data_IF_506376181190
#
_entry.id   IF_506376181190
#
_cell.length_a   1.000
_cell.length_b   1.000
_cell.length_c   1.000
_cell.angle_alpha   90.00
_cell.angle_beta   90.00
_cell.angle_gamma   90.00
#
_symmetry.space_group_name_H-M   'P 1'
#
loop_
_entity.id
_entity.type
_entity.pdbx_description
1 polymer ?
#
# COMPACT_ATOMS: atom_id res chain seq x y z
N UNK A 1 -1.84 -8.32 -16.38
CA UNK A 1 -0.20 -7.42 -16.17
C UNK A 1 0.25 -6.90 -17.18
N UNK A 2 0.98 -6.45 -16.93
CA UNK A 2 2.17 -5.76 -17.76
C UNK A 2 2.80 -6.43 -18.85
N UNK A 3 2.86 -6.72 -20.08
CA UNK A 3 3.19 -7.43 -20.67
C UNK A 3 5.33 -6.97 -21.01
N UNK A 4 6.08 -7.88 -20.68
CA UNK A 4 7.65 -7.49 -20.59
C UNK A 4 8.07 -6.12 -21.85
N UNK A 5 7.54 -6.67 -22.68
CA UNK A 5 7.97 -5.09 -23.94
C UNK A 5 7.26 -4.16 -23.15
N UNK A 6 6.34 -4.31 -23.42
CA UNK A 6 5.34 -2.92 -22.59
C UNK A 6 6.56 -2.51 -21.53
N UNK A 7 6.96 -3.50 -19.96
CA UNK A 7 7.24 -3.01 -19.12
C UNK A 7 8.82 -2.30 -19.49
N UNK A 8 9.61 -2.91 -20.97
CA UNK A 8 10.49 -2.13 -21.18
C UNK A 8 10.84 -0.46 -21.54
N UNK A 9 9.50 -0.34 -22.26
CA UNK A 9 9.37 0.94 -23.06
C UNK A 9 8.95 1.93 -21.65
N UNK A 10 8.06 1.49 -21.42
CA UNK A 10 7.67 1.97 -19.47
C UNK A 10 9.29 2.24 -18.84
N UNK A 11 10.06 1.61 -18.74
CA UNK A 11 10.83 1.64 -17.67
C UNK A 11 12.23 2.38 -18.39
N UNK A 12 11.99 2.53 -19.81
CA UNK A 12 12.95 3.61 -20.53
C UNK A 12 12.41 5.12 -20.37
N UNK A 13 11.26 4.98 -20.47
CA UNK A 13 10.66 6.41 -20.63
C UNK A 13 10.82 6.59 -18.90
N UNK A 14 10.27 6.20 -17.81
CA UNK A 14 10.30 6.53 -16.22
C UNK A 14 12.44 6.68 -16.07
N UNK A 15 13.25 5.56 -16.73
CA UNK A 15 14.42 6.07 -16.58
C UNK A 15 15.34 7.20 -17.25
N UNK A 16 14.67 7.58 -18.71
CA UNK A 16 14.43 9.07 -19.12
C UNK A 16 14.38 10.28 -18.27
N UNK A 17 12.77 10.43 -17.65
CA UNK A 17 12.66 11.59 -16.47
C UNK A 17 13.47 11.74 -15.40
N UNK A 18 13.70 10.17 -14.60
CA UNK A 18 14.55 10.49 -13.64
C UNK A 18 15.97 11.28 -14.49
N UNK A 19 16.79 10.69 -15.07
CA UNK A 19 17.60 11.69 -15.53
C UNK A 19 18.11 13.18 -15.99
N UNK A 20 16.51 12.94 -16.58
CA UNK A 20 16.23 14.67 -16.66
C UNK A 20 15.98 15.18 -15.58
N UNK A 21 15.30 14.72 -14.57
CA UNK A 21 14.87 15.59 -13.24
C UNK A 21 16.57 15.63 -12.63
N UNK A 22 17.46 14.79 -12.39
CA UNK A 22 19.03 14.43 -11.80
C UNK A 22 19.61 15.82 -12.08
N UNK A 23 19.63 16.15 -13.58
CA UNK A 23 20.20 16.59 -14.43
C UNK A 23 19.89 18.18 -14.01
N UNK A 24 18.36 18.40 -14.29
CA UNK A 24 18.07 19.44 -13.93
C UNK A 24 18.22 20.16 -11.87
N UNK A 25 17.90 18.92 -11.28
CA UNK A 25 18.61 19.44 -10.06
C UNK A 25 20.05 19.42 -9.52
N UNK A 26 20.67 18.64 -10.45
CA UNK A 26 22.41 19.36 -10.38
C UNK A 26 23.17 20.12 -10.99
N UNK A 27 21.86 20.57 -12.03
CA UNK A 27 22.63 22.18 -12.76
C UNK A 27 23.60 21.41 -13.95
N UNK A 28 23.36 20.33 -13.96
CA UNK A 28 24.26 19.98 -15.04
C UNK A 28 23.64 19.97 -16.50
N UNK A 29 22.14 20.39 -16.50
CA UNK A 29 21.67 21.15 -17.59
C UNK A 29 20.04 21.30 -17.69
N UNK A 30 19.51 22.48 -18.04
CA UNK A 30 18.33 22.61 -18.29
C UNK A 30 17.45 21.85 -18.73
N UNK A 31 17.04 20.97 -17.86
CA UNK A 31 15.44 19.41 -18.10
C UNK A 31 14.62 20.58 -18.89
N UNK A 32 14.62 19.90 -20.11
CA UNK A 32 13.21 20.23 -21.08
C UNK A 32 11.75 19.92 -20.24
N UNK A 33 11.85 19.12 -19.50
CA UNK A 33 10.17 19.33 -18.56
C UNK A 33 10.31 19.53 -17.84
N UNK A 34 11.44 19.58 -17.10
CA UNK A 34 11.51 20.39 -15.56
C UNK A 34 12.03 22.01 -15.93
N UNK A 35 12.58 22.44 -16.69
CA UNK A 35 12.40 24.10 -17.16
C UNK A 35 11.58 24.72 -17.13
N UNK A 36 10.33 24.53 -16.99
CA UNK A 36 8.65 24.86 -16.88
C UNK A 36 8.82 25.10 -15.11
N UNK A 37 9.35 24.60 -14.22
CA UNK A 37 9.14 25.20 -13.45
C UNK A 37 10.05 25.94 -12.51
N UNK A 38 8.95 27.50 -12.98
CA UNK A 38 10.10 28.18 -12.61
C UNK A 38 10.97 27.89 -11.13
N UNK A 39 12.24 28.50 -11.16
CA UNK A 39 13.12 28.51 -10.42
C UNK A 39 12.77 28.63 -8.95
N UNK A 40 11.78 27.36 -7.97
CA UNK A 40 11.11 27.39 -6.98
C UNK A 40 12.49 26.72 -5.98
N UNK A 41 13.19 27.47 -5.75
CA UNK A 41 14.06 27.48 -4.83
C UNK A 41 14.32 26.52 -3.51
N UNK A 42 12.59 27.05 -3.07
CA UNK A 42 12.24 26.27 -1.90
C UNK A 42 11.95 25.11 -2.16
N UNK A 43 11.53 24.36 -3.42
CA UNK A 43 11.03 22.62 -3.64
C UNK A 43 12.81 21.78 -3.56
N UNK A 44 13.70 23.09 -4.21
CA UNK A 44 15.76 22.24 -4.08
C UNK A 44 16.00 22.11 -2.71
N UNK A 45 15.34 23.15 -1.69
CA UNK A 45 15.79 23.31 -0.75
C UNK A 45 15.20 22.15 0.14
N UNK A 46 13.72 21.92 0.32
CA UNK A 46 13.52 20.94 1.07
C UNK A 46 13.61 19.33 0.61
N UNK A 47 14.37 19.79 -0.69
CA UNK A 47 14.79 18.13 -0.95
C UNK A 47 15.61 17.12 0.29
N UNK A 48 15.31 15.83 -0.03
CA UNK A 48 15.96 14.43 0.92
C UNK A 48 17.25 14.64 0.71
N UNK A 49 18.55 14.69 1.85
CA UNK A 49 19.78 14.89 1.56
C UNK A 49 19.96 13.57 0.46
N UNK A 50 19.38 12.32 0.33
CA UNK A 50 19.66 11.31 -0.29
C UNK A 50 19.90 11.74 -1.58
N UNK A 51 18.88 12.06 -2.18
CA UNK A 51 18.34 12.49 -3.50
C UNK A 51 19.09 13.88 -3.77
N UNK A 52 19.72 14.83 -3.41
CA UNK A 52 20.97 15.54 -3.20
C UNK A 52 22.03 15.08 -3.36
N UNK A 53 22.06 14.14 -2.49
CA UNK A 53 23.65 13.09 -3.27
C UNK A 53 23.47 12.27 -4.29
N UNK A 54 22.50 11.67 -4.76
CA UNK A 54 22.06 11.00 -5.79
C UNK A 54 22.67 12.00 -7.21
N UNK A 55 22.18 13.02 -7.12
CA UNK A 55 21.90 14.22 -8.19
C UNK A 55 23.56 14.72 -8.51
N UNK A 56 24.18 15.00 -7.38
CA UNK A 56 25.86 15.33 -7.23
C UNK A 56 26.19 13.75 -8.16
N UNK A 57 26.05 12.76 -7.62
CA UNK A 57 26.66 11.94 -8.20
C UNK A 57 26.24 11.53 -9.70
N UNK A 58 24.93 11.95 -9.85
CA UNK A 58 24.60 11.64 -11.65
C UNK A 58 25.40 13.01 -12.19
N UNK A 59 25.96 14.14 -11.93
CA UNK A 59 26.53 14.91 -12.25
C UNK A 59 28.31 14.38 -12.55
N UNK A 60 28.46 13.68 -11.42
CA UNK A 60 30.00 12.82 -11.63
C UNK A 60 29.86 12.25 -12.48
N UNK A 61 29.15 10.94 -12.52
CA UNK A 61 29.07 9.46 -13.38
C UNK A 61 27.98 9.43 -13.46
N UNK A 62 27.13 10.17 -14.90
CA UNK A 62 25.82 10.20 -15.15
C UNK A 62 25.36 8.44 -15.97
N UNK A 63 26.58 7.55 -15.77
CA UNK A 63 26.66 5.91 -16.63
C UNK A 63 26.23 5.31 -15.38
N UNK A 64 25.87 5.55 -13.72
CA UNK A 64 25.26 4.85 -13.17
C UNK A 64 23.67 4.75 -12.77
N UNK A 65 23.48 5.83 -13.65
CA UNK A 65 21.88 6.61 -13.43
C UNK A 65 21.28 5.66 -14.87
N UNK A 66 22.04 4.87 -16.21
CA UNK A 66 21.35 4.13 -17.09
C UNK A 66 20.06 2.89 -16.63
N UNK A 67 19.45 2.65 -17.73
CA UNK A 67 18.19 2.22 -16.83
C UNK A 67 18.31 0.48 -16.43
N UNK A 68 19.00 0.09 -17.04
CA UNK A 68 19.64 -1.20 -16.32
C UNK A 68 20.63 -1.31 -14.99
N UNK A 69 20.38 -0.09 -14.78
CA UNK A 69 21.35 0.05 -13.44
C UNK A 69 20.53 0.61 -12.34
N UNK A 70 19.53 1.55 -12.40
CA UNK A 70 18.27 1.94 -12.00
C UNK A 70 17.39 0.64 -11.31
N UNK A 71 17.44 -0.11 -12.34
CA UNK A 71 16.81 -1.68 -12.64
C UNK A 71 17.17 -1.96 -11.29
N UNK A 72 18.20 -2.72 -11.68
CA UNK A 72 19.26 -3.20 -10.83
C UNK A 72 19.41 -2.99 -9.02
N UNK A 73 18.94 -1.52 -8.75
CA UNK A 73 19.19 -1.05 -7.47
C UNK A 73 17.58 -1.58 -7.08
N UNK A 74 16.56 -1.66 -7.91
CA UNK A 74 15.44 -1.73 -7.34
C UNK A 74 15.16 -3.46 -7.02
N UNK A 75 15.88 -4.56 -7.59
CA UNK A 75 15.40 -5.48 -7.79
C UNK A 75 15.71 -6.13 -6.55
N UNK A 76 16.27 -6.38 -5.82
CA UNK A 76 16.35 -6.81 -4.12
C UNK A 76 15.94 -5.49 -3.09
N UNK A 77 14.87 -6.27 -2.56
CA UNK A 77 14.13 -5.40 -1.86
C UNK A 77 15.15 -4.88 -0.57
N UNK A 78 16.01 -5.77 -0.16
CA UNK A 78 16.61 -5.67 0.95
C UNK A 78 17.72 -4.74 0.84
N UNK A 79 18.30 -4.20 -0.43
CA UNK A 79 19.56 -3.66 -0.91
C UNK A 79 19.10 -2.42 -1.38
N UNK A 80 17.58 -2.67 -1.88
CA UNK A 80 17.46 -0.95 -2.60
C UNK A 80 16.87 0.07 -1.78
N UNK A 81 16.73 0.08 -0.36
CA UNK A 81 16.98 0.99 0.37
C UNK A 81 18.09 1.81 0.55
N UNK A 82 19.65 1.58 0.02
CA UNK A 82 20.61 2.21 0.14
C UNK A 82 20.40 2.86 -1.42
N UNK A 83 19.67 2.67 -2.30
CA UNK A 83 19.74 3.62 -3.66
C UNK A 83 18.32 4.26 -3.32
N UNK A 84 18.25 5.65 -3.31
CA UNK A 84 17.03 6.21 -3.06
C UNK A 84 16.74 6.96 -4.26
N UNK A 85 17.19 6.48 -5.41
CA UNK A 85 16.62 7.11 -6.68
C UNK A 85 16.86 5.60 -7.68
N UNK A 86 15.45 5.00 -7.87
CA UNK A 86 15.54 3.83 -8.76
C UNK A 86 14.49 3.16 -9.10
N UNK A 87 14.11 2.76 -9.98
CA UNK A 87 13.26 1.48 -10.40
C UNK A 87 12.78 0.56 -10.44
N UNK A 88 11.83 0.13 -9.71
CA UNK A 88 11.27 -1.23 -8.99
C UNK A 88 10.39 -2.04 -9.99
N UNK A 89 11.12 -2.55 -10.68
CA UNK A 89 10.01 -3.42 -11.71
C UNK A 89 9.41 -4.93 -10.76
N UNK A 90 8.31 -4.95 -10.33
CA UNK A 90 7.75 -5.69 -9.54
C UNK A 90 6.79 -6.75 -10.56
N UNK A 91 7.76 -8.13 -10.56
CA UNK A 91 7.27 -9.26 -10.99
C UNK A 91 6.50 -10.60 -10.21
N UNK A 92 5.12 -10.79 -10.81
CA UNK A 92 5.12 -12.41 -9.58
C UNK A 92 6.06 -13.26 -10.41
N UNK A 93 6.08 -14.01 -9.05
CA UNK A 93 7.26 -15.31 -9.09
C UNK A 93 7.10 -15.91 -10.12
N UNK A 94 7.37 -16.46 -10.80
CA UNK A 94 7.23 -17.62 -11.97
C UNK A 94 6.37 -17.59 -13.47
N UNK A 95 6.15 -16.34 -13.66
CA UNK A 95 4.78 -15.68 -14.17
C UNK A 95 5.37 -14.82 -15.25
N UNK A 96 5.53 -14.58 -16.68
CA UNK A 96 5.67 -13.65 -17.77
C UNK A 96 4.76 -12.34 -17.84
N UNK A 97 5.23 -11.46 -16.98
CA UNK A 97 5.46 -10.45 -17.07
C UNK A 97 5.38 -9.56 -15.56
N UNK A 98 4.92 -7.93 -15.55
CA UNK A 98 4.90 -7.25 -14.60
C UNK A 98 3.92 -6.69 -13.88
N UNK A 99 3.46 -6.63 -12.47
CA UNK A 99 2.35 -6.29 -11.91
C UNK A 99 2.53 -4.57 -11.35
N UNK A 100 3.58 -4.34 -11.21
CA UNK A 100 3.80 -3.21 -11.23
C UNK A 100 5.05 -2.61 -11.64
N UNK A 101 5.61 -1.21 -11.98
CA UNK A 101 6.36 -0.25 -12.02
C UNK A 101 6.52 0.80 -10.99
N UNK A 102 7.40 0.90 -10.27
CA UNK A 102 7.52 1.73 -9.46
C UNK A 102 8.60 2.56 -9.70
N UNK A 103 8.47 3.81 -9.55
CA UNK A 103 10.10 4.88 -10.10
C UNK A 103 10.30 5.48 -8.02
N UNK A 104 11.37 5.69 -7.91
CA UNK A 104 11.42 6.24 -6.40
C UNK A 104 12.99 7.39 -6.28
N UNK A 105 12.78 8.31 -5.76
CA UNK A 105 13.59 9.48 -5.67
C UNK A 105 13.33 10.64 -6.50
N UNK A 106 11.50 10.86 -7.11
CA UNK A 106 11.39 12.02 -7.45
C UNK A 106 10.76 12.46 -6.09
N UNK A 107 10.93 14.00 -5.68
CA UNK A 107 10.21 14.62 -4.67
C UNK A 107 9.55 15.49 -5.01
N UNK A 108 8.69 16.15 -3.92
CA UNK A 108 7.80 17.23 -4.23
C UNK A 108 6.80 17.64 -5.24
N UNK A 109 6.93 18.66 -5.79
CA UNK A 109 6.37 19.51 -6.97
C UNK A 109 6.98 18.49 -8.40
N UNK A 110 7.70 18.22 -8.36
CA UNK A 110 8.57 17.38 -9.76
C UNK A 110 7.76 15.96 -9.80
N UNK A 111 7.41 15.75 -8.61
CA UNK A 111 6.41 14.26 -9.07
C UNK A 111 4.78 14.66 -9.82
N UNK A 112 4.32 16.08 -9.63
CA UNK A 112 2.99 16.37 -10.33
C UNK A 112 3.55 16.56 -11.63
N UNK A 113 4.45 17.04 -12.26
CA UNK A 113 4.72 16.92 -13.49
C UNK A 113 5.47 16.19 -14.64
N UNK A 114 5.92 14.89 -13.68
CA UNK A 114 6.15 13.41 -14.19
C UNK A 114 4.36 13.10 -13.85
N UNK A 115 3.88 12.93 -13.46
CA UNK A 115 2.32 12.97 -13.24
C UNK A 115 1.79 13.48 -14.69
N UNK A 116 1.63 14.71 -14.55
CA UNK A 116 1.37 15.77 -16.41
C UNK A 116 1.79 15.28 -17.31
N UNK A 117 3.08 15.19 -17.53
CA UNK A 117 3.68 14.60 -18.32
C UNK A 117 3.40 12.91 -19.23
N UNK A 118 3.43 12.14 -18.36
CA UNK A 118 2.66 10.99 -18.64
C UNK A 118 1.50 10.64 -19.21
N UNK A 119 0.35 11.77 -18.88
CA UNK A 119 -0.78 11.92 -19.25
C UNK A 119 -0.60 12.49 -20.29
N UNK A 120 0.04 13.36 -20.71
CA UNK A 120 0.18 14.26 -21.95
C UNK A 120 0.84 13.47 -23.19
N UNK A 121 1.78 13.18 -23.00
CA UNK A 121 3.07 12.81 -23.72
C UNK A 121 3.63 11.16 -23.81
N UNK A 122 3.40 10.55 -22.48
CA UNK A 122 4.24 9.17 -22.45
C UNK A 122 3.24 8.00 -23.60
N UNK A 123 2.37 8.32 -24.19
CA UNK A 123 1.62 7.64 -25.54
C UNK A 123 0.92 6.42 -24.28
N UNK A 124 1.04 6.21 -23.04
CA UNK A 124 0.56 5.45 -22.13
C UNK A 124 -1.06 5.37 -22.54
N UNK A 125 -1.48 3.97 -23.13
CA UNK A 125 -3.17 4.05 -23.07
C UNK A 125 -3.80 4.00 -21.63
N UNK A 126 -4.39 5.34 -21.43
CA UNK A 126 -4.97 5.08 -20.37
C UNK A 126 -6.09 4.47 -19.62
N UNK A 127 -6.94 3.28 -20.87
CA UNK A 127 -7.63 2.34 -20.94
C UNK A 127 -6.92 1.11 -20.12
N UNK A 128 -5.97 1.08 -20.53
CA UNK A 128 -5.26 0.35 -19.88
C UNK A 128 -3.96 0.44 -18.58
N UNK A 129 -3.35 1.55 -18.86
CA UNK A 129 -2.69 1.88 -17.42
C UNK A 129 -2.88 2.94 -16.63
N UNK A 130 -2.80 3.17 -15.40
CA UNK A 130 -2.94 4.31 -14.38
C UNK A 130 -1.55 4.74 -13.68
N UNK A 131 -1.41 6.17 -13.88
CA UNK A 131 -0.27 6.68 -13.33
C UNK A 131 -0.54 7.24 -11.85
N UNK A 132 0.22 6.62 -11.07
CA UNK A 132 -0.46 7.23 -9.14
C UNK A 132 0.89 8.19 -8.45
N UNK A 133 0.77 8.95 -7.79
CA UNK A 133 1.56 9.61 -7.02
C UNK A 133 1.81 8.15 -5.93
N UNK A 134 2.74 8.54 -5.40
CA UNK A 134 2.49 7.21 -4.23
C UNK A 134 3.74 7.52 -3.08
N UNK A 135 3.60 7.69 -1.80
CA UNK A 135 4.28 7.97 -0.29
C UNK A 135 4.70 9.71 -1.20
N UNK A 136 6.00 10.01 -0.45
CA UNK A 136 6.18 11.90 -0.68
C UNK A 136 7.30 11.73 -1.85
N UNK A 137 8.16 10.52 -2.43
CA UNK A 137 8.97 9.92 -3.03
C UNK A 137 9.24 9.30 -4.36
N UNK A 138 7.91 9.06 -4.49
CA UNK A 138 7.06 7.89 -5.81
C UNK A 138 5.97 8.22 -6.59
N UNK A 139 5.84 7.94 -7.85
CA UNK A 139 5.14 7.48 -8.04
C UNK A 139 4.70 6.02 -8.95
N UNK A 140 4.15 5.78 -9.55
CA UNK A 140 3.82 3.69 -9.29
C UNK A 140 2.81 4.16 -11.25
N UNK A 141 3.25 3.21 -11.59
CA UNK A 141 2.38 2.74 -13.15
C UNK A 141 1.90 1.32 -12.80
N UNK A 142 0.46 1.04 -13.06
CA UNK A 142 0.14 -0.19 -12.55
C UNK A 142 -1.04 -0.32 -13.95
N UNK A 143 -1.46 -1.15 -14.01
CA UNK A 143 -2.94 -1.52 -14.83
C UNK A 143 -3.85 -0.57 -14.34
N UNK A 144 -5.00 -0.21 -15.57
CA UNK A 144 -5.77 0.43 -14.69
C UNK A 144 -7.15 -0.63 -14.15
N UNK A 145 -7.57 0.16 -13.24
CA UNK A 145 -8.01 -0.62 -11.53
C UNK A 145 -7.62 -1.30 -10.97
N UNK A 146 -5.97 -1.40 -11.00
CA UNK A 146 -5.48 -2.10 -9.93
C UNK A 146 -4.60 -0.73 -9.08
N UNK A 147 -5.73 -0.67 -7.48
CA UNK A 147 -5.08 0.19 -6.75
C UNK A 147 -5.67 -0.42 -5.52
N UNK A 148 -5.47 0.12 -4.44
CA UNK A 148 -5.56 -0.36 -2.60
C UNK A 148 -7.39 -0.95 -2.86
N UNK A 149 -8.01 -0.43 -3.25
CA UNK A 149 -9.23 -0.85 -3.60
C UNK A 149 -9.72 -2.19 -3.87
N UNK A 150 -9.15 -2.77 -4.97
CA UNK A 150 -9.15 -3.51 -5.56
C UNK A 150 -9.14 -4.93 -4.63
N UNK A 151 -8.69 -5.19 -3.54
CA UNK A 151 -8.68 -6.53 -2.67
C UNK A 151 -9.82 -6.27 -1.73
N UNK A 152 -10.18 -5.02 -1.62
CA UNK A 152 -11.59 -5.14 -0.92
C UNK A 152 -12.67 -5.08 -1.55
N UNK A 153 -13.02 -4.72 -2.90
CA UNK A 153 -13.80 -5.70 -3.94
C UNK A 153 -13.63 -6.90 -3.96
N UNK A 154 -12.76 -7.26 -4.24
CA UNK A 154 -12.80 -8.97 -4.34
C UNK A 154 -13.19 -9.43 -3.03
N UNK A 155 -12.19 -9.01 -2.30
CA UNK A 155 -13.44 -9.33 -0.49
C UNK A 155 -14.85 -9.71 -0.47
N UNK A 156 -15.50 -8.54 -0.80
CA UNK A 156 -16.24 -8.38 -0.55
C UNK A 156 -17.39 -9.30 -1.40
N UNK A 157 -16.88 -9.35 -2.58
CA UNK A 157 -17.80 -10.29 -3.53
C UNK A 157 -17.37 -11.73 -3.85
N UNK A 158 -16.43 -11.90 -3.27
CA UNK A 158 -15.87 -13.44 -3.01
C UNK A 158 -15.79 -13.73 -1.89
N UNK A 159 -15.94 -13.32 -0.76
CA UNK A 159 -15.79 -13.66 0.32
C UNK A 159 -15.95 -14.83 0.47
N UNK A 160 -16.82 -15.81 0.06
CA UNK A 160 -16.50 -17.63 0.34
C UNK A 160 -15.63 -18.27 -0.43
N UNK A 161 -15.02 -17.52 -1.79
CA UNK A 161 -13.85 -18.19 -2.09
C UNK A 161 -12.83 -18.00 -1.44
N UNK A 162 -12.51 -16.59 -1.05
CA UNK A 162 -11.53 -16.29 0.11
C UNK A 162 -11.54 -16.89 1.34
N UNK A 163 -12.96 -17.32 1.59
CA UNK A 163 -12.82 -18.60 3.50
C UNK A 163 -12.22 -19.99 2.89
N UNK A 164 -12.65 -20.39 1.68
CA UNK A 164 -11.86 -21.50 0.99
C UNK A 164 -10.55 -21.16 0.69
N UNK A 165 -10.02 -20.39 0.65
CA UNK A 165 -8.53 -20.31 0.20
C UNK A 165 -7.45 -20.67 1.14
N UNK A 166 -8.32 -19.72 2.10
CA UNK A 166 -7.21 -19.64 3.72
C UNK A 166 -7.60 -21.12 4.69
N UNK A 167 -8.81 -22.01 3.91
CA UNK A 167 -9.78 -23.18 4.86
C UNK A 167 -9.62 -22.76 6.10
N UNK A 168 -10.39 -21.63 6.03
CA UNK A 168 -11.18 -20.49 7.20
C UNK A 168 -11.29 -21.82 8.00
N UNK A 169 -11.08 -21.24 9.62
CA UNK A 169 -11.84 -22.39 10.81
C UNK A 169 -12.69 -20.92 11.41
N UNK A 170 -14.10 -21.23 11.89
CA UNK A 170 -14.29 -19.81 12.88
C UNK A 170 -13.54 -20.24 14.34
N UNK A 171 -13.57 -19.17 14.99
CA UNK A 171 -12.92 -19.12 16.14
C UNK A 171 -14.00 -18.68 17.55
N UNK A 172 -13.08 -18.52 18.80
CA UNK A 172 -13.86 -18.86 20.01
C UNK A 172 -15.18 -17.36 19.84
N UNK A 173 -14.38 -16.57 18.88
CA UNK A 173 -15.23 -15.07 19.32
C UNK A 173 -15.94 -14.64 17.87
N UNK A 174 -15.52 -15.18 16.93
CA UNK A 174 -15.94 -14.61 15.18
C UNK A 174 -15.35 -15.94 14.16
N UNK A 175 -16.90 -15.83 13.73
CA UNK A 175 -17.27 -17.16 12.23
C UNK A 175 -17.30 -16.11 11.39
N UNK A 176 -16.84 -16.11 10.27
CA UNK A 176 -16.34 -14.97 9.65
C UNK A 176 -17.56 -15.22 8.54
N UNK A 177 -17.75 -16.88 8.12
CA UNK A 177 -18.84 -17.65 7.16
C UNK A 177 -20.05 -16.94 7.45
N UNK A 178 -20.40 -16.17 8.74
CA UNK A 178 -21.65 -15.65 9.41
C UNK A 178 -21.58 -14.18 9.85
N UNK A 179 -20.75 -13.39 10.25
CA UNK A 179 -20.16 -12.13 10.67
C UNK A 179 -19.94 -11.29 9.39
N UNK A 180 -19.14 -12.28 8.34
CA UNK A 180 -18.67 -11.66 7.65
C UNK A 180 -17.39 -10.21 7.41
N UNK A 181 -16.81 -10.85 8.65
CA UNK A 181 -16.19 -9.33 9.52
C UNK A 181 -15.06 -9.81 8.62
N UNK A 182 -14.26 -8.46 8.51
CA UNK A 182 -12.94 -8.18 8.22
C UNK A 182 -12.34 -7.02 8.32
N UNK A 183 -11.02 -6.94 9.14
CA UNK A 183 -10.35 -5.85 9.23
C UNK A 183 -9.26 -5.50 7.84
N UNK A 184 -9.36 -4.69 7.43
CA UNK A 184 -8.66 -3.99 6.19
C UNK A 184 -7.66 -3.20 6.86
N UNK A 185 -6.19 -3.25 6.34
CA UNK A 185 -5.23 -2.09 7.10
C UNK A 185 -4.36 -1.82 5.69
N UNK A 186 -3.70 -0.73 5.91
CA UNK A 186 -2.43 -0.28 5.74
C UNK A 186 -0.90 -1.10 5.87
N UNK A 187 -0.21 -1.29 5.13
CA UNK A 187 0.84 -1.66 6.10
C UNK A 187 1.58 -0.33 6.62
N UNK A 188 2.45 0.60 6.21
CA UNK A 188 3.79 1.07 6.80
C UNK A 188 3.36 2.37 7.27
N UNK A 189 3.63 2.83 8.53
CA UNK A 189 2.67 3.54 9.55
C UNK A 189 1.61 3.37 10.07
N UNK A 190 0.63 2.29 9.21
CA UNK A 190 -0.59 1.82 10.15
C UNK A 190 -0.62 0.52 11.03
N UNK A 191 0.04 -0.45 10.07
CA UNK A 191 0.04 -2.00 10.53
C UNK A 191 1.03 -2.39 11.31
N UNK A 192 2.87 -1.65 11.14
CA UNK A 192 3.72 -1.74 11.69
C UNK A 192 4.17 0.05 11.49
N UNK A 193 5.48 0.29 11.95
CA UNK A 193 5.85 1.31 11.74
C UNK A 193 6.72 1.62 10.31
N UNK A 194 6.47 3.00 9.68
CA UNK A 194 6.81 3.25 8.57
C UNK A 194 8.72 3.04 8.20
N UNK A 195 9.38 2.48 7.61
CA UNK A 195 10.59 2.61 7.52
C UNK A 195 11.43 4.09 7.56
N UNK A 196 12.67 3.75 8.71
CA UNK A 196 13.32 4.64 8.79
C UNK A 196 14.99 4.44 8.67
N UNK A 197 15.70 4.86 8.31
CA UNK A 197 17.13 5.54 7.59
C UNK A 197 17.85 3.88 7.72
N UNK A 198 17.37 2.95 6.84
CA UNK A 198 18.60 1.92 7.02
C UNK A 198 17.65 0.55 7.82
N UNK A 199 16.54 0.84 8.57
CA UNK A 199 15.86 -0.60 9.08
C UNK A 199 14.56 -0.43 8.42
N UNK A 200 14.16 -1.59 8.12
CA UNK A 200 13.00 -1.93 7.13
C UNK A 200 12.16 -2.44 9.05
N UNK A 201 11.25 -2.20 9.06
CA UNK A 201 10.02 -2.31 9.65
C UNK A 201 9.24 -3.75 10.36
N UNK A 202 9.07 -4.76 10.65
CA UNK A 202 8.47 -6.07 10.98
C UNK A 202 7.06 -6.04 11.88
N UNK A 203 6.70 -6.67 11.68
CA UNK A 203 5.43 -7.01 12.27
C UNK A 203 5.54 -7.51 13.94
N UNK A 204 6.98 -8.14 14.68
CA UNK A 204 7.14 -8.76 15.08
C UNK A 204 7.94 -7.17 16.27
N UNK A 205 8.18 -6.14 15.90
CA UNK A 205 8.44 -4.85 16.40
C UNK A 205 6.97 -3.85 16.26
N UNK A 206 5.79 -4.55 15.99
CA UNK A 206 5.18 -3.75 15.92
C UNK A 206 3.67 -3.24 17.31
N UNK A 207 3.78 -2.31 17.75
CA UNK A 207 3.12 -2.10 18.94
C UNK A 207 1.27 -2.65 18.72
N UNK A 208 0.83 -2.72 17.12
CA UNK A 208 -0.42 -3.66 17.37
C UNK A 208 -0.14 -4.98 17.19
N UNK A 209 0.82 -5.74 16.48
CA UNK A 209 1.00 -7.06 17.07
C UNK A 209 0.00 -7.88 17.90
N UNK A 210 0.47 -7.80 19.67
CA UNK A 210 -0.37 -8.55 20.78
C UNK A 210 -1.97 -8.47 20.57
N UNK A 211 -2.45 -7.11 20.05
CA UNK A 211 -3.80 -6.78 20.00
C UNK A 211 -4.16 -7.46 18.79
N UNK A 212 -3.10 -7.82 17.78
CA UNK A 212 -3.91 -8.33 16.46
C UNK A 212 -3.84 -9.98 16.56
N UNK A 213 -2.76 -9.92 16.86
CA UNK A 213 -2.69 -11.79 17.17
C UNK A 213 -3.88 -12.14 18.28
N UNK A 214 -4.39 -11.55 19.25
CA UNK A 214 -5.87 -12.16 19.79
C UNK A 214 -6.83 -12.05 19.15
N UNK A 215 -6.68 -10.47 18.08
CA UNK A 215 -8.37 -10.68 17.03
C UNK A 215 -8.26 -12.37 16.07
N UNK A 216 -6.72 -12.35 15.46
CA UNK A 216 -6.79 -13.35 14.73
C UNK A 216 -6.62 -14.70 15.35
N UNK A 217 -6.88 -14.67 16.54
CA UNK A 217 -6.89 -15.94 17.67
C UNK A 217 -8.57 -15.93 17.83
N UNK A 218 -9.11 -14.91 17.76
CA UNK A 218 -10.88 -15.17 18.41
C UNK A 218 -11.58 -15.16 16.79
N UNK A 219 -10.99 -15.81 15.47
CA UNK A 219 -11.39 -16.25 14.23
C UNK A 219 -11.59 -14.92 13.11
N UNK A 220 -10.73 -13.72 13.61
CA UNK A 220 -10.82 -12.23 12.56
C UNK A 220 -10.09 -12.43 11.72
N UNK A 221 -10.37 -12.23 10.85
CA UNK A 221 -9.57 -11.72 8.91
C UNK A 221 -9.01 -10.46 8.95
N UNK A 222 -7.39 -10.78 9.18
CA UNK A 222 -6.77 -9.31 8.63
C UNK A 222 -6.26 -9.40 7.09
N UNK A 223 -6.64 -8.32 6.32
CA UNK A 223 -6.30 -7.76 5.17
C UNK A 223 -4.89 -6.67 5.35
N UNK A 224 -3.62 -7.25 4.85
CA UNK A 224 -2.87 -5.99 4.84
C UNK A 224 -2.65 -5.49 3.29
N UNK A 225 -2.81 -4.63 3.14
CA UNK A 225 -2.88 -3.80 1.51
C UNK A 225 -1.90 -2.96 1.45
N UNK A 226 -0.58 -3.92 0.55
CA UNK A 226 0.89 -2.54 0.29
C UNK A 226 1.21 -2.04 -0.86
N UNK A 227 1.39 -0.88 -0.80
CA UNK A 227 1.84 -0.34 -2.23
C UNK A 227 3.86 -0.89 -2.07
N UNK A 228 4.20 -2.13 -1.74
CA UNK A 228 5.39 -2.70 -1.54
C UNK A 228 5.51 -3.85 -2.44
N UNK A 229 6.72 -4.67 -2.48
CA UNK A 229 6.90 -5.64 -3.01
C UNK A 229 6.48 -6.72 -2.31
N UNK A 230 5.95 -7.93 -3.18
CA UNK A 230 5.43 -8.99 -2.62
C UNK A 230 6.21 -9.25 -1.34
N UNK A 231 7.50 -10.16 -1.67
CA UNK A 231 8.40 -10.42 -1.01
C UNK A 231 8.97 -9.58 0.34
N UNK A 232 8.87 -8.48 0.23
CA UNK A 232 9.09 -7.88 1.35
C UNK A 232 8.16 -7.88 2.24
N UNK A 233 7.02 -7.38 2.00
CA UNK A 233 5.70 -7.15 2.54
C UNK A 233 5.28 -9.00 3.06
N UNK A 234 5.46 -9.95 2.71
CA UNK A 234 5.34 -11.39 3.18
C UNK A 234 6.45 -11.33 4.26
N UNK A 235 7.60 -11.25 3.89
CA UNK A 235 9.12 -10.90 4.62
C UNK A 235 8.58 -10.35 6.82
N UNK A 236 8.21 -9.19 5.91
CA UNK A 236 7.79 -8.07 7.68
C UNK A 236 6.69 -9.09 8.43
N UNK A 237 5.76 -9.74 7.70
CA UNK A 237 4.96 -10.58 8.46
C UNK A 237 5.79 -12.06 8.97
N UNK A 238 6.70 -12.67 8.56
CA UNK A 238 7.18 -13.27 9.12
C UNK A 238 6.75 -14.77 9.07
N UNK A 239 7.65 -15.14 10.19
CA UNK A 239 6.86 -16.90 11.21
C UNK A 239 6.59 -16.28 12.66
N UNK A 240 6.36 -14.67 12.61
CA UNK A 240 6.28 -14.41 14.58
C UNK A 240 4.69 -14.75 14.72
N UNK A 241 4.27 -15.10 14.00
CA UNK A 241 2.94 -15.58 14.25
C UNK A 241 2.14 -17.38 14.09
N UNK A 242 1.68 -17.53 15.23
CA UNK A 242 1.18 -19.08 15.17
C UNK A 242 0.05 -19.17 13.71
N UNK A 243 0.76 -20.45 13.17
CA UNK A 243 0.38 -21.01 12.14
C UNK A 243 -1.48 -20.59 12.08
N UNK A 244 -2.46 -21.35 13.08
CA UNK A 244 -3.67 -20.88 13.13
C UNK A 244 -3.94 -19.16 12.65
N UNK A 245 -3.09 -18.32 13.13
CA UNK A 245 -3.09 -17.21 13.41
C UNK A 245 -2.57 -16.44 11.76
N UNK A 246 -1.77 -17.22 11.11
CA UNK A 246 -1.23 -16.77 9.94
C UNK A 246 -2.60 -17.08 8.88
N UNK A 247 -3.03 -17.95 8.84
CA UNK A 247 -4.13 -18.52 7.94
C UNK A 247 -5.00 -17.31 7.90
N UNK A 248 -5.90 -16.88 8.88
CA UNK A 248 -6.29 -15.77 9.13
C UNK A 248 -6.05 -14.23 8.42
N UNK A 249 -4.49 -13.95 7.68
CA UNK A 249 -3.79 -13.20 7.34
C UNK A 249 -4.28 -12.96 5.78
N UNK A 250 -4.47 -12.20 5.42
CA UNK A 250 -4.59 -11.75 3.88
C UNK A 250 -3.40 -10.46 3.94
N UNK A 251 -2.32 -10.74 2.73
CA UNK A 251 -1.53 -9.74 2.36
C UNK A 251 -1.63 -9.10 0.94
N UNK A 252 -2.62 -8.38 0.27
CA UNK A 252 -2.33 -7.72 -0.60
C UNK A 252 -1.38 -6.48 -1.18
N UNK A 253 -0.51 -6.57 -2.15
CA UNK A 253 0.55 -6.11 -2.20
C UNK A 253 1.28 -5.54 -3.62
N UNK A 254 2.50 -4.73 -3.93
CA UNK A 254 2.02 -4.32 -5.51
C UNK A 254 1.29 -3.33 -5.83
N UNK A 255 0.46 -2.78 -4.47
CA UNK A 255 -0.34 -1.69 -4.77
C UNK A 255 -2.08 -2.07 -5.07
N UNK A 256 -1.86 -3.53 -4.62
CA UNK A 256 -3.37 -4.19 -5.13
C UNK A 256 -3.27 -4.92 -6.09
N UNK A 257 -2.02 -5.37 -6.55
CA UNK A 257 -1.90 -6.35 -8.12
C UNK A 257 -2.01 -7.85 -7.21
N UNK A 258 -1.61 -7.87 -6.09
CA UNK A 258 -1.62 -9.32 -5.86
C UNK A 258 -2.15 -9.32 -4.91
N UNK A 259 -3.04 -10.49 -4.36
CA UNK A 259 -3.25 -11.43 -2.91
C UNK A 259 -2.60 -12.65 -2.60
N UNK A 260 -2.40 -12.67 -1.33
CA UNK A 260 -1.52 -13.79 -0.87
C UNK A 260 -2.09 -14.09 0.61
N UNK A 261 -2.39 -15.43 0.36
CA UNK A 261 -3.15 -16.12 2.20
C UNK A 261 -2.07 -17.17 2.01
N UNK A 262 -2.10 -17.45 3.64
CA UNK A 262 -1.28 -18.50 4.02
C UNK A 262 -1.72 -20.26 4.25
N UNK A 263 -1.12 -21.10 3.65
CA UNK A 263 -1.63 -22.39 3.39
C UNK A 263 -1.64 -23.01 4.76
N UNK A 264 -1.93 -24.26 4.78
CA UNK A 264 -2.34 -24.86 6.22
C UNK A 264 -1.14 -25.44 6.91
N UNK A 265 -0.09 -25.32 6.31
CA UNK A 265 1.47 -25.24 6.68
C UNK A 265 1.95 -24.09 7.43
N UNK A 266 1.45 -22.80 6.71
CA UNK A 266 1.53 -21.17 7.41
C UNK A 266 2.23 -20.93 6.26
N UNK A 267 2.51 -21.31 4.96
CA UNK A 267 3.31 -21.32 4.10
C UNK A 267 2.63 -20.32 2.79
N UNK A 268 3.34 -18.82 2.67
CA UNK A 268 2.59 -18.17 1.50
C UNK A 268 1.97 -18.79 0.62
N UNK A 269 1.04 -18.10 -0.38
CA UNK A 269 0.25 -18.64 -1.43
C UNK A 269 -0.45 -17.87 -2.14
N UNK A 270 0.17 -17.16 -3.30
CA UNK A 270 -0.56 -16.64 -4.20
C UNK A 270 -1.82 -16.75 -4.66
N UNK A 271 -2.74 -15.95 -4.90
CA UNK A 271 -3.93 -16.27 -4.98
C UNK A 271 -4.36 -16.69 -6.66
N UNK A 272 -4.51 -17.52 -7.70
CA UNK A 272 -4.21 -16.94 -8.71
C UNK A 272 -5.93 -16.74 -9.47
N UNK A 273 -6.77 -17.33 -8.60
CA UNK A 273 -8.28 -16.31 -8.53
C UNK A 273 -8.22 -15.02 -8.71
N UNK A 274 -7.82 -14.65 -7.51
CA UNK A 274 -7.61 -12.93 -7.58
C UNK A 274 -6.92 -12.47 -9.07
N UNK A 275 -5.91 -12.97 -9.58
CA UNK A 275 -5.03 -12.72 -10.37
C UNK A 275 -5.78 -12.44 -11.97
N UNK A 276 -6.82 -13.64 -11.76
CA UNK A 276 -7.48 -13.68 -13.26
C UNK A 276 -8.64 -13.05 -12.92
N UNK A 277 -9.50 -12.66 -11.85
CA UNK A 277 -10.78 -12.08 -11.81
C UNK A 277 -10.76 -11.03 -11.06
N UNK A 278 -10.32 -10.45 -10.34
CA UNK A 278 -10.45 -9.73 -9.58
C UNK A 278 -10.86 -7.72 -10.02
N UNK A 279 -10.13 -7.67 -11.42
CA UNK A 279 -10.84 -6.16 -12.56
C UNK A 279 -11.86 -6.41 -12.60
N UNK A 280 -12.56 -7.57 -12.86
CA UNK A 280 -13.82 -8.13 -13.30
C UNK A 280 -14.82 -8.05 -12.54
N UNK A 281 -14.50 -8.66 -11.30
CA UNK A 281 -15.14 -8.37 -9.85
C UNK A 281 -15.53 -6.82 -9.82
N UNK A 282 -14.18 -5.43 -9.55
CA UNK A 282 -14.32 -4.65 -9.42
C UNK A 282 -15.34 -3.32 -10.38
N UNK A 283 -15.61 -4.35 -11.33
CA UNK A 283 -16.46 -3.42 -12.41
C UNK A 283 -17.43 -3.28 -12.11
N UNK A 284 -18.24 -4.43 -11.67
CA UNK A 284 -19.37 -5.02 -11.64
C UNK A 284 -20.54 -3.53 -10.55
N UNK A 285 -20.07 -2.66 -9.94
CA UNK A 285 -20.35 -1.60 -8.77
C UNK A 285 -21.83 -2.16 -8.26
N UNK A 286 -20.88 -3.13 -6.99
CA UNK A 286 -21.40 -3.62 -6.23
C UNK A 286 -21.42 -3.10 -5.34
N UNK A 287 -22.54 -3.17 -3.99
CA UNK A 287 -22.57 -2.49 -2.60
C UNK A 287 -21.49 -3.37 -1.93
N UNK A 288 -20.75 -2.72 -1.09
CA UNK A 288 -19.78 -3.99 -0.31
C UNK A 288 -20.54 -4.05 1.02
N UNK A 289 -20.44 -5.28 1.43
CA UNK A 289 -21.49 -6.40 1.49
C UNK A 289 -20.66 -6.70 2.85
N UNK A 290 -19.81 -6.67 3.35
CA UNK A 290 -18.73 -7.20 4.85
C UNK A 290 -18.53 -6.41 5.72
N UNK A 291 -19.00 -6.95 6.73
CA UNK A 291 -18.95 -6.03 8.25
C UNK A 291 -17.44 -5.92 8.43
N UNK A 292 -16.83 -5.18 7.80
CA UNK A 292 -15.57 -4.24 7.71
C UNK A 292 -14.85 -3.42 8.24
N UNK A 293 -13.87 -2.60 8.20
CA UNK A 293 -13.24 -1.86 8.66
C UNK A 293 -11.86 -1.49 7.85
N UNK A 294 -11.73 -0.07 7.39
CA UNK A 294 -10.21 0.15 6.70
C UNK A 294 -9.90 1.13 7.54
N UNK A 295 -8.07 0.32 8.00
CA UNK A 295 -7.08 1.33 8.54
C UNK A 295 -6.78 2.08 7.43
N UNK A 296 -6.26 3.08 7.88
CA UNK A 296 -5.21 4.06 7.03
C UNK A 296 -4.18 4.60 7.69
N UNK A 297 -3.01 5.19 7.16
CA UNK A 297 -2.35 6.60 7.94
C UNK A 297 -2.63 7.75 6.82
N UNK A 298 -3.07 7.43 5.64
CA UNK A 298 -2.23 8.44 4.91
C UNK A 298 -4.15 9.13 4.33
N UNK A 299 -4.53 9.96 5.18
CA UNK A 299 -5.98 10.82 5.17
C UNK A 299 -6.24 12.16 3.94
N UNK A 300 -4.79 12.16 2.81
CA UNK A 300 -4.61 13.19 2.25
C UNK A 300 -5.76 12.57 0.76
N UNK A 301 -6.29 14.28 0.10
CA UNK A 301 -6.70 13.63 -1.40
C UNK A 301 -6.20 13.11 -1.99
N UNK A 302 -4.68 13.46 -2.09
CA UNK A 302 -3.44 12.38 -2.85
C UNK A 302 -2.73 11.50 -2.22
N UNK A 303 -3.47 11.06 -1.26
CA UNK A 303 -2.65 9.90 -0.68
C UNK A 303 -3.25 8.70 -0.98
N UNK A 304 -2.57 7.38 -0.70
CA UNK A 304 -2.43 6.27 -1.25
C UNK A 304 -3.39 5.40 -1.31
N UNK A 305 -4.29 5.76 0.03
CA UNK A 305 -5.17 5.02 0.83
C UNK A 305 -6.25 5.54 0.59
N UNK A 306 -6.43 6.61 0.11
CA UNK A 306 -8.04 7.40 -0.52
C UNK A 306 -8.80 6.41 -1.43
N UNK A 307 -8.26 5.61 -2.09
CA UNK A 307 -9.29 4.61 -2.71
C UNK A 307 -9.68 3.54 -2.12
N UNK A 308 -8.71 3.00 -1.18
CA UNK A 308 -9.08 2.20 -0.02
C UNK A 308 -10.37 2.61 1.00
N UNK A 309 -10.70 3.95 1.74
CA UNK A 309 -11.45 4.68 2.03
C UNK A 309 -12.39 4.68 1.35
N UNK A 310 -12.56 5.11 0.21
CA UNK A 310 -13.70 5.72 -0.55
C UNK A 310 -14.30 4.28 -1.03
N UNK A 311 -13.82 3.17 -1.03
CA UNK A 311 -13.95 1.61 -1.40
C UNK A 311 -14.75 1.02 -0.35
N UNK A 312 -14.18 0.81 0.91
CA UNK A 312 -15.06 0.52 2.03
C UNK A 312 -16.65 1.50 2.63
N UNK A 313 -16.20 2.71 2.33
CA UNK A 313 -17.29 3.90 2.65
C UNK A 313 -16.72 4.55 3.73
N UNK A 314 -17.18 5.50 3.74
CA UNK A 314 -16.93 6.97 4.52
C UNK A 314 -17.14 6.29 6.50
N UNK A 315 -18.03 5.48 6.88
CA UNK A 315 -18.53 4.99 8.15
C UNK A 315 -17.68 4.21 8.52
N UNK A 316 -16.86 3.07 7.80
CA UNK A 316 -16.35 2.25 7.79
C UNK A 316 -14.77 2.38 7.94
N UNK A 317 -14.45 3.64 7.57
CA UNK A 317 -13.11 4.35 7.37
C UNK A 317 -12.72 4.97 8.35
N UNK A 318 -11.29 4.48 8.94
CA UNK A 318 -10.74 4.79 10.03
C UNK A 318 -9.10 5.30 9.70
N UNK A 319 -8.79 6.40 10.12
CA UNK A 319 -7.66 7.21 9.90
C UNK A 319 -6.71 7.50 11.17
N UNK A 320 -5.65 6.42 10.95
CA UNK A 320 -4.66 6.45 12.05
C UNK A 320 -3.65 7.70 11.83
N UNK A 321 -3.98 7.92 12.05
CA UNK A 321 -2.77 9.62 12.01
C UNK A 321 -2.13 10.40 12.38
N UNK A 322 -1.01 10.90 12.39
CA UNK A 322 -0.85 12.09 13.27
C UNK A 322 -1.58 13.16 13.49
N UNK A 323 -1.25 13.56 14.53
CA UNK A 323 -2.50 14.53 15.04
C UNK A 323 -2.21 15.86 14.25
N UNK A 324 -1.31 16.31 14.09
CA UNK A 324 -0.54 17.44 13.36
C UNK A 324 -0.93 17.41 12.05
N UNK A 325 -1.77 16.07 11.20
CA UNK A 325 -2.27 15.97 10.10
C UNK A 325 -3.52 16.96 9.45
N UNK A 326 -3.33 18.15 8.94
CA UNK A 326 -4.44 19.13 8.20
C UNK A 326 -5.13 19.27 7.26
N UNK A 327 -4.14 18.45 6.29
CA UNK A 327 -4.86 18.30 4.82
C UNK A 327 -5.39 16.60 4.72
N UNK A 328 -6.64 16.31 5.51
CA UNK A 328 -7.59 15.28 5.39
C UNK A 328 -8.72 15.75 4.81
N UNK A 329 -8.78 14.42 4.05
CA UNK A 329 -9.95 14.01 3.33
C UNK A 329 -11.81 14.40 4.27
N UNK A 330 -12.49 15.08 3.37
CA UNK A 330 -13.57 15.67 5.07
C UNK A 330 -14.00 14.76 5.81
N UNK A 331 -14.32 13.27 5.62
CA UNK A 331 -15.29 12.32 6.06
C UNK A 331 -14.50 12.07 6.84
N UNK A 332 -13.08 11.57 6.73
CA UNK A 332 -12.06 11.55 7.94
C UNK A 332 -12.12 11.58 9.10
N UNK A 333 -12.08 13.31 9.62
CA UNK A 333 -12.04 14.25 10.29
C UNK A 333 -12.62 13.89 11.64
N UNK A 334 -14.06 13.20 11.39
CA UNK A 334 -14.53 12.71 12.66
C UNK A 334 -14.20 11.46 12.88
N UNK A 335 -13.19 10.33 12.14
CA UNK A 335 -13.00 9.52 12.03
C UNK A 335 -11.74 9.01 12.29
N UNK A 336 -10.67 10.22 12.98
CA UNK A 336 -9.33 10.04 13.09
C UNK A 336 -9.02 9.72 14.57
N UNK A 337 -8.10 8.27 14.58
CA UNK A 337 -7.49 7.87 15.75
C UNK A 337 -6.37 8.41 15.62
N UNK A 338 -5.63 9.26 16.50
CA UNK A 338 -4.30 9.53 16.66
C UNK A 338 -3.34 8.60 17.22
N UNK A 339 -2.01 8.77 17.03
CA UNK A 339 -0.39 7.61 17.09
C UNK A 339 -0.14 6.89 15.92
N UNK A 340 -0.57 6.96 14.89
CA UNK A 340 -0.36 5.53 13.80
C UNK A 340 -0.81 4.39 13.91
N UNK A 341 0.83 3.57 14.48
CA UNK A 341 0.49 2.03 14.60
C UNK A 341 -0.39 2.20 15.78
N UNK A 342 -0.06 3.02 17.26
CA UNK A 342 -0.77 2.92 18.21
C UNK A 342 -2.21 3.28 18.44
N UNK A 343 -1.95 3.91 16.98
CA UNK A 343 -3.79 4.41 17.01
C UNK A 343 -4.51 2.61 16.37
N UNK A 344 -3.94 1.94 15.26
CA UNK A 344 -4.47 0.36 15.09
C UNK A 344 -4.58 -0.73 16.37
N UNK A 345 -3.47 -0.44 16.95
CA UNK A 345 -3.29 -1.35 18.65
C UNK A 345 -4.67 -1.08 19.33
N UNK A 346 -4.82 0.79 19.48
CA UNK A 346 -6.20 0.77 20.21
C UNK A 346 -7.18 0.37 19.83
N UNK A 347 -7.54 0.71 18.28
CA UNK A 347 -8.57 0.30 17.30
C UNK A 347 -9.11 -1.63 17.45
N UNK A 348 -7.84 -2.66 17.42
CA UNK A 348 -7.81 -3.74 17.74
C UNK A 348 -8.14 -3.97 18.90
N UNK A 349 -7.62 -3.34 20.55
CA UNK A 349 -7.84 -3.81 21.55
C UNK A 349 -9.67 -3.43 21.98
N UNK A 350 -10.26 -2.28 21.04
CA UNK A 350 -11.61 -2.10 21.12
C UNK A 350 -12.22 -3.22 20.88
N UNK A 351 -12.03 -3.91 18.92
CA UNK A 351 -12.65 -4.93 18.67
C UNK A 351 -12.67 -6.22 19.31
N UNK A 352 -11.44 -6.32 19.99
CA UNK A 352 -11.30 -8.06 20.70
C UNK A 352 -11.94 -7.71 22.58
N UNK A 353 -12.38 -6.26 22.67
CA UNK A 353 -13.74 -6.44 24.10
C UNK A 353 -14.70 -6.49 23.27
N UNK A 354 -15.16 -5.55 22.25
CA UNK A 354 -16.38 -6.26 21.49
C UNK A 354 -16.52 -7.81 21.38
N UNK A 355 -15.51 -8.19 20.89
CA UNK A 355 -15.88 -9.78 20.74
C UNK A 355 -15.94 -11.03 21.64
N UNK A 356 -15.30 -10.18 22.73
CA UNK A 356 -15.80 -10.92 24.38
C UNK A 356 -16.96 -10.79 24.82
N UNK A 357 -17.35 -9.78 24.30
CA UNK A 357 -18.85 -9.27 25.26
C UNK A 357 -19.87 -9.75 24.18
N UNK A 358 -19.72 -9.90 22.62
CA UNK A 358 -21.19 -10.23 21.67
C UNK A 358 -19.88 -11.58 20.74
N UNK A 359 -20.08 -12.92 21.17
CA UNK A 359 -19.52 -13.15 20.57
C UNK A 359 -20.01 -13.77 19.22
N UNK A 360 -19.80 -14.06 18.09
CA UNK A 360 -20.50 -14.30 17.05
C UNK A 360 -21.44 -13.49 16.26
N UNK A 361 -20.92 -12.14 16.81
CA UNK A 361 -21.68 -10.74 16.26
C UNK A 361 -21.34 -10.22 15.28
N UNK A 362 -22.26 -9.31 14.61
CA UNK A 362 -20.98 -8.00 13.58
C UNK A 362 -20.63 -7.25 14.65
N UNK A 363 -19.63 -7.03 14.44
CA UNK A 363 -18.70 -6.11 15.14
C UNK A 363 -18.59 -4.76 14.36
N UNK A 364 -18.90 -4.30 13.38
CA UNK A 364 -18.66 -2.82 13.20
C UNK A 364 -19.91 -2.16 12.33
N UNK A 365 -21.23 -2.46 13.46
CA UNK A 365 -22.23 -1.71 13.44
C UNK A 365 -21.86 -0.48 13.67
N UNK A 366 -22.89 0.46 13.08
CA UNK A 366 -22.78 1.89 13.23
C UNK A 366 -22.41 2.34 14.62
N UNK A 367 -23.21 1.94 15.67
CA UNK A 367 -23.04 2.41 17.11
C UNK A 367 -21.57 1.48 17.36
N UNK A 368 -20.99 1.01 17.82
CA UNK A 368 -19.91 0.26 17.66
C UNK A 368 -18.98 0.89 17.21
N UNK A 369 -18.86 1.76 15.44
CA UNK A 369 -17.76 2.07 14.98
C UNK A 369 -18.17 3.78 15.86
N UNK A 370 -19.44 4.17 16.11
CA UNK A 370 -18.99 5.74 16.68
C UNK A 370 -18.62 5.27 18.54
N UNK A 371 -18.63 4.13 19.02
CA UNK A 371 -18.08 3.85 20.44
C UNK A 371 -16.72 3.83 19.82
N UNK A 372 -15.84 2.88 19.04
CA UNK A 372 -14.60 2.99 18.96
C UNK A 372 -14.02 3.81 18.77
N UNK A 373 -14.25 4.90 18.28
CA UNK A 373 -13.40 6.25 17.43
C UNK A 373 -13.34 7.20 19.06
N UNK A 374 -14.52 7.48 19.64
CA UNK A 374 -14.81 8.26 20.96
C UNK A 374 -13.91 7.05 22.06
N UNK A 375 -13.81 5.86 22.06
CA UNK A 375 -12.57 5.54 22.86
C UNK A 375 -11.39 5.23 22.52
N UNK A 376 -10.85 4.97 21.27
CA UNK A 376 -9.67 5.34 21.41
C UNK A 376 -9.16 6.40 20.88
N UNK A 377 -9.84 7.45 20.64
CA UNK A 377 -9.30 9.06 21.16
C UNK A 377 -9.19 9.33 21.97
N UNK A 378 -9.60 9.29 23.31
CA UNK A 378 -9.49 9.24 24.85
C UNK A 378 -8.34 8.52 25.31
N UNK A 379 -8.07 7.39 24.74
CA UNK A 379 -6.87 6.76 25.87
C UNK A 379 -5.18 7.32 25.20
#
# INVERSE_FOLDING_TARGET
MIQSEEARELVSAIGGLIREFLSFVSGAGAGTIFSQVDNNKDALHNMEPAIKEAAVRFRERPDLFQDDKLVGYGAEYTTAVAHPVRIEVRQVAGEPGVAQIAARGITGEFRRIVLEFFREHAHIPADRFYVRLSGRASFEINIAGVNKALPLHYASERWEAVLEAIAYKPGPGVDARRTRTLIAADADGTTWDSPRDGKAPELNTSAALPALTEYLRHGGIYLIISGNHLDRTVARVGRHLEVDCRRNLLISANGGANLVYFNEAGDPVESEEYRSEALAVADAKSSFALDAVYLGDDGRPSGNDREAFEAIGPEHSILVANPASTDIIPFLTTRTIGGLVDGTRRVLEYVNGVIREHPHQEIFTQANLAALVRAASQA
#
